data_IF_203364089241
#
_entry.id   IF_203364089241
#
_cell.length_a   1.000
_cell.length_b   1.000
_cell.length_c   1.000
_cell.angle_alpha   90.00
_cell.angle_beta   90.00
_cell.angle_gamma   90.00
#
_symmetry.space_group_name_H-M   'P 1'
#
loop_
_entity.id
_entity.type
_entity.pdbx_description
1 polymer ?
#
# COMPACT_ATOMS: atom_id res chain seq x y z
N UNK A 1 3.16 -18.51 -25.17
CA UNK A 1 3.43 -17.67 -24.51
C UNK A 1 3.89 -17.56 -23.01
N UNK A 2 5.19 -17.16 -22.70
CA UNK A 2 5.56 -18.15 -20.86
C UNK A 2 4.05 -17.30 -20.24
N UNK A 3 3.71 -17.38 -18.99
CA UNK A 3 3.66 -16.72 -17.90
C UNK A 3 4.43 -16.40 -17.46
N UNK A 4 4.77 -15.06 -17.51
CA UNK A 4 5.89 -14.51 -16.13
C UNK A 4 5.45 -15.01 -14.77
N UNK A 5 6.43 -14.66 -14.01
CA UNK A 5 6.20 -15.31 -12.29
C UNK A 5 4.94 -14.90 -11.81
N UNK A 6 4.32 -15.42 -10.91
CA UNK A 6 3.09 -14.26 -10.04
C UNK A 6 3.66 -13.75 -8.89
N UNK A 7 3.60 -12.59 -8.70
CA UNK A 7 4.22 -12.32 -7.45
C UNK A 7 3.27 -11.86 -6.51
N UNK A 8 3.18 -12.03 -5.07
CA UNK A 8 2.22 -11.52 -4.14
C UNK A 8 2.78 -10.36 -3.41
N UNK A 9 1.61 -9.42 -2.78
CA UNK A 9 2.10 -8.40 -2.23
C UNK A 9 1.40 -8.30 -0.95
N UNK A 10 1.99 -8.16 0.18
CA UNK A 10 0.97 -7.77 1.11
C UNK A 10 1.12 -6.53 1.55
N UNK A 11 0.16 -5.77 1.61
CA UNK A 11 0.07 -4.04 2.04
C UNK A 11 -0.08 -4.33 3.46
N UNK A 12 0.51 -3.85 3.70
CA UNK A 12 0.18 -3.82 5.47
C UNK A 12 0.23 -2.37 5.78
N UNK A 13 -0.21 -2.58 7.22
CA UNK A 13 -0.56 -0.22 8.01
C UNK A 13 0.98 0.15 7.71
N UNK A 14 2.08 -0.71 8.58
CA UNK A 14 3.12 -0.12 9.09
C UNK A 14 3.85 -0.56 8.02
N UNK A 15 3.78 -1.97 7.43
CA UNK A 15 5.29 -2.40 6.45
C UNK A 15 4.54 -2.95 5.27
N UNK A 16 4.82 -3.33 4.22
CA UNK A 16 4.46 -3.67 3.56
C UNK A 16 5.51 -4.79 2.56
N UNK A 17 5.59 -6.05 2.14
CA UNK A 17 6.37 -6.92 1.44
C UNK A 17 5.91 -7.59 -0.19
N UNK A 18 6.91 -7.82 -0.70
CA UNK A 18 6.48 -8.62 -2.36
C UNK A 18 6.84 -9.81 -2.21
N UNK A 19 6.52 -10.81 -2.64
CA UNK A 19 6.99 -12.39 -2.32
C UNK A 19 6.85 -12.54 -3.86
N UNK A 20 7.87 -14.17 -3.92
CA UNK A 20 7.41 -14.19 -5.93
C UNK A 20 7.24 -15.90 -5.23
N UNK A 21 6.87 -17.00 -5.83
CA UNK A 21 6.95 -18.27 -5.57
C UNK A 21 7.59 -18.85 -6.28
N UNK A 22 8.52 -19.32 -6.54
CA UNK A 22 9.93 -19.99 -7.32
C UNK A 22 10.52 -20.90 -6.94
N UNK A 23 10.85 -22.43 -7.41
CA UNK A 23 10.94 -23.00 -6.90
C UNK A 23 11.06 -24.23 -5.53
N UNK A 24 9.45 -24.39 -6.12
CA UNK A 24 8.48 -24.78 -4.46
C UNK A 24 8.30 -24.46 -3.09
N UNK A 25 8.94 -22.69 -3.30
CA UNK A 25 9.01 -22.18 -1.74
C UNK A 25 8.10 -20.94 -2.61
N UNK A 26 8.27 -20.03 -1.18
CA UNK A 26 7.93 -18.15 -1.52
C UNK A 26 9.02 -17.95 -1.08
N UNK A 27 9.62 -16.74 -1.64
CA UNK A 27 10.52 -16.24 -1.68
C UNK A 27 10.28 -14.30 -1.51
N UNK A 28 10.86 -13.92 0.02
CA UNK A 28 10.29 -12.28 0.07
C UNK A 28 11.85 -11.83 -0.86
N UNK A 29 11.02 -10.85 -2.10
CA UNK A 29 11.70 -10.09 -2.62
C UNK A 29 12.02 -9.07 -1.53
N UNK A 30 13.78 -8.24 -1.76
CA UNK A 30 14.44 -7.35 -0.88
C UNK A 30 14.25 -5.89 -1.82
N UNK A 31 13.79 -4.85 -0.87
CA UNK A 31 14.14 -3.75 -1.82
C UNK A 31 15.17 -3.03 -1.75
N UNK A 32 15.33 -1.96 -2.99
CA UNK A 32 16.58 -1.33 -2.72
C UNK A 32 17.46 -0.96 -1.88
N UNK A 33 16.98 -1.05 -0.59
CA UNK A 33 17.97 -0.66 1.04
C UNK A 33 18.28 -2.29 1.25
N UNK A 34 17.88 -3.27 0.39
CA UNK A 34 18.15 -4.88 1.22
C UNK A 34 17.47 -5.35 1.95
N UNK A 35 16.01 -4.42 1.95
CA UNK A 35 15.35 -4.63 3.46
C UNK A 35 13.85 -5.93 2.61
N UNK A 36 13.49 -6.79 3.52
CA UNK A 36 12.30 -7.52 2.67
C UNK A 36 11.12 -6.87 3.27
N UNK A 37 11.10 -5.85 3.79
CA UNK A 37 9.55 -5.30 4.40
C UNK A 37 10.16 -3.79 4.08
N UNK A 38 9.11 -2.56 3.29
CA UNK A 38 9.05 -1.74 3.02
C UNK A 38 8.06 -0.94 3.53
N UNK A 39 8.31 0.29 4.41
CA UNK A 39 7.43 1.01 5.02
C UNK A 39 6.05 1.91 3.65
N UNK A 40 5.33 1.49 4.62
CA UNK A 40 4.00 1.89 3.70
C UNK A 40 3.80 3.41 3.83
N UNK A 41 5.13 4.20 3.33
CA UNK A 41 5.55 5.84 4.01
C UNK A 41 5.11 6.16 2.87
N UNK A 42 4.24 7.71 2.64
CA UNK A 42 4.49 8.57 1.07
C UNK A 42 4.98 9.70 1.76
N UNK A 43 6.03 10.46 1.14
CA UNK A 43 6.09 11.91 1.41
C UNK A 43 6.02 12.46 0.03
N UNK A 44 5.69 13.58 -0.11
CA UNK A 44 5.38 14.53 -0.78
C UNK A 44 6.15 15.94 -0.62
N UNK A 45 7.17 16.10 -1.76
CA UNK A 45 8.39 17.29 -1.26
C UNK A 45 8.14 18.59 -2.41
N UNK A 46 8.57 19.37 -2.94
CA UNK A 46 8.26 20.42 -3.70
C UNK A 46 9.05 19.99 -5.12
N UNK A 47 9.64 18.58 -5.31
CA UNK A 47 10.32 18.20 -6.44
C UNK A 47 9.65 16.96 -7.15
N UNK A 48 9.40 16.05 -5.35
CA UNK A 48 9.12 14.71 -6.21
C UNK A 48 8.51 14.12 -4.87
N UNK A 49 7.67 12.79 -5.35
CA UNK A 49 7.25 12.32 -4.13
C UNK A 49 8.04 10.48 -4.40
N UNK A 50 8.19 10.69 -3.14
CA UNK A 50 8.87 9.47 -2.39
C UNK A 50 8.61 8.46 -1.51
N UNK A 51 8.53 7.11 -2.04
CA UNK A 51 7.67 5.59 -0.90
C UNK A 51 8.70 5.02 -0.40
N UNK A 52 8.42 4.47 1.08
CA UNK A 52 9.05 3.56 1.03
C UNK A 52 10.19 4.30 2.26
N UNK A 53 11.46 3.91 1.88
CA UNK A 53 12.38 3.75 2.96
C UNK A 53 12.64 5.21 3.18
N UNK A 54 12.92 6.18 1.66
CA UNK A 54 13.17 6.98 1.31
C UNK A 54 12.15 7.88 2.14
N UNK A 55 10.75 7.95 1.90
CA UNK A 55 9.23 8.40 2.46
C UNK A 55 9.83 8.82 4.22
N UNK A 56 10.16 7.39 4.62
CA UNK A 56 9.95 7.15 6.24
C UNK A 56 11.63 7.87 6.50
N UNK A 57 12.45 7.80 6.13
CA UNK A 57 13.76 8.67 7.08
C UNK A 57 13.77 10.18 6.83
N UNK A 58 13.00 10.63 6.24
CA UNK A 58 12.57 11.93 6.03
C UNK A 58 11.51 12.43 6.76
N UNK A 59 10.33 11.62 7.18
CA UNK A 59 9.48 11.99 8.16
C UNK A 59 9.42 13.08 8.82
N UNK A 60 10.58 13.11 10.12
CA UNK A 60 11.12 14.24 10.73
C UNK A 60 11.09 15.31 10.34
N UNK A 61 12.12 16.02 9.39
CA UNK A 61 11.74 17.17 8.46
C UNK A 61 11.08 17.89 7.91
N UNK A 62 9.71 16.55 7.69
CA UNK A 62 8.39 16.93 6.35
C UNK A 62 7.39 16.28 6.94
N UNK A 63 6.82 16.29 8.22
CA UNK A 63 6.06 15.33 8.99
C UNK A 63 4.64 15.72 8.09
N UNK A 64 4.13 16.80 8.06
CA UNK A 64 3.14 17.28 7.27
C UNK A 64 2.74 17.02 6.28
N UNK A 65 3.61 16.52 5.15
CA UNK A 65 3.40 15.94 3.74
C UNK A 65 4.09 14.58 3.57
N UNK A 66 4.12 13.69 5.38
CA UNK A 66 4.76 12.42 5.00
C UNK A 66 3.34 11.60 5.86
N UNK A 67 2.54 10.89 4.61
CA UNK A 67 1.83 9.94 4.98
C UNK A 67 2.06 8.84 5.43
N UNK A 68 1.34 8.05 6.24
CA UNK A 68 1.22 6.90 6.60
C UNK A 68 -0.15 6.45 7.07
N UNK A 69 0.18 5.29 7.56
CA UNK A 69 -1.17 4.21 8.62
C UNK A 69 -2.58 4.61 7.26
N UNK A 70 -2.32 4.96 5.83
CA UNK A 70 -3.47 5.14 4.96
C UNK A 70 -4.42 3.77 4.74
N UNK A 71 -4.16 2.70 5.56
CA UNK A 71 -4.90 1.48 5.44
C UNK A 71 -6.23 1.67 6.19
N UNK A 72 -5.70 2.52 7.57
CA UNK A 72 -6.87 2.49 8.61
C UNK A 72 -8.15 3.46 8.20
N UNK A 73 -7.92 4.62 7.13
CA UNK A 73 -8.81 5.38 6.33
C UNK A 73 -9.82 4.51 5.55
N UNK A 74 -9.34 3.28 4.70
CA UNK A 74 -9.68 3.19 3.50
C UNK A 74 -10.98 2.20 4.02
N UNK A 75 -12.22 2.81 3.40
CA UNK A 75 -13.12 2.29 3.58
C UNK A 75 -14.01 2.60 4.69
N UNK A 76 -13.21 3.81 5.71
CA UNK A 76 -13.90 4.30 6.69
C UNK A 76 -14.75 5.93 5.60
N UNK A 77 -16.00 5.93 7.33
CA UNK A 77 -16.34 7.32 6.79
C UNK A 77 -15.40 8.40 7.43
N UNK A 78 -15.61 9.77 7.49
CA UNK A 78 -15.05 10.70 7.89
C UNK A 78 -15.26 11.13 9.11
N UNK A 79 -16.60 10.89 9.74
CA UNK A 79 -17.17 10.82 11.30
C UNK A 79 -17.17 9.23 11.95
N UNK A 80 -16.04 8.58 11.12
CA UNK A 80 -16.20 6.90 12.17
C UNK A 80 -14.84 7.86 13.69
N UNK A 81 -15.31 7.08 14.47
CA UNK A 81 -15.51 7.42 15.85
C UNK A 81 -13.63 7.02 15.69
N UNK A 82 -13.37 5.69 15.24
CA UNK A 82 -11.63 5.65 15.17
C UNK A 82 -10.93 6.40 14.28
N UNK A 83 -11.67 7.06 13.29
CA UNK A 83 -10.94 8.28 12.27
C UNK A 83 -10.71 9.25 13.21
N UNK A 84 -11.79 9.67 13.74
CA UNK A 84 -11.53 10.94 14.81
C UNK A 84 -10.61 10.89 15.64
N UNK A 85 -10.36 9.57 16.31
CA UNK A 85 -9.29 9.37 17.06
C UNK A 85 -7.94 9.34 16.68
N UNK A 86 -7.94 8.78 15.61
CA UNK A 86 -6.64 8.24 14.86
C UNK A 86 -5.92 9.85 14.07
N UNK A 87 -6.84 10.80 13.90
CA UNK A 87 -6.55 11.93 13.41
C UNK A 87 -5.82 12.62 14.34
N UNK A 88 -5.87 12.72 15.80
CA UNK A 88 -5.48 13.29 16.83
C UNK A 88 -3.90 12.98 16.83
N UNK A 89 -3.18 11.55 16.27
CA UNK A 89 -2.44 11.67 16.52
C UNK A 89 -1.47 11.55 15.20
N UNK A 90 -1.74 11.73 13.54
CA UNK A 90 -1.39 11.98 12.88
C UNK A 90 -0.55 13.81 12.09
N UNK A 91 0.45 13.86 11.88
CA UNK A 91 1.23 14.80 11.95
C UNK A 91 0.45 15.70 10.65
N UNK A 92 -0.04 14.37 9.89
CA UNK A 92 -0.82 15.47 8.26
C UNK A 92 -2.13 15.26 8.38
N UNK A 93 -2.40 16.32 7.37
CA UNK A 93 -4.09 16.91 7.74
C UNK A 93 -5.02 15.63 7.16
N UNK A 94 -6.31 15.84 7.48
CA UNK A 94 -7.31 14.60 6.78
C UNK A 94 -8.32 15.79 6.85
N UNK A 95 -9.17 15.55 5.80
CA UNK A 95 -10.22 16.60 5.01
C UNK A 95 -11.11 15.68 4.93
N UNK A 96 -12.11 16.22 5.44
CA UNK A 96 -13.61 15.95 5.16
C UNK A 96 -14.30 15.96 3.57
N UNK A 97 -14.32 15.09 2.27
CA UNK A 97 -14.95 15.39 1.14
C UNK A 97 -16.23 14.50 0.92
N UNK A 98 -17.52 14.85 1.27
CA UNK A 98 -18.45 14.68 1.60
C UNK A 98 -18.73 13.18 2.50
N UNK A 99 -18.30 13.25 3.52
CA UNK A 99 -17.92 12.04 4.27
C UNK A 99 -17.50 11.02 4.14
N UNK A 100 -16.34 11.04 3.35
CA UNK A 100 -15.09 10.48 3.06
C UNK A 100 -13.75 11.39 3.47
N UNK A 101 -12.90 10.62 4.37
CA UNK A 101 -11.58 11.15 4.28
C UNK A 101 -10.49 11.05 3.57
N UNK A 102 -10.28 11.95 3.22
CA UNK A 102 -8.53 12.66 2.45
C UNK A 102 -7.81 13.28 3.26
N UNK A 103 -6.84 12.44 2.68
CA UNK A 103 -5.19 13.20 3.38
C UNK A 103 -4.62 14.71 2.39
N UNK A 104 -4.89 15.46 2.92
CA UNK A 104 -4.21 17.12 2.18
C UNK A 104 -2.69 17.30 2.59
N UNK A 105 -1.88 17.09 1.42
CA UNK A 105 -0.61 17.57 1.32
C UNK A 105 -0.40 18.63 0.52
N UNK A 106 0.81 19.57 1.07
CA UNK A 106 1.51 20.30 -0.05
C UNK A 106 2.71 19.31 -1.39
N UNK A 107 2.16 19.63 -2.29
CA UNK A 107 3.16 19.04 -2.82
C UNK A 107 3.43 19.96 -4.64
N UNK A 108 4.86 19.89 -4.93
CA UNK A 108 5.15 21.02 -5.81
C UNK A 108 4.25 22.20 -5.67
N UNK A 109 4.61 22.99 -5.01
CA UNK A 109 4.33 24.03 -4.29
C UNK A 109 2.51 24.32 -4.22
N UNK A 110 1.89 23.28 -4.77
CA UNK A 110 0.34 23.26 -4.41
C UNK A 110 -0.27 22.26 -3.24
N UNK A 111 -1.47 22.67 -2.75
CA UNK A 111 -2.17 21.68 -2.13
C UNK A 111 -2.90 20.63 -2.51
N UNK A 112 -2.78 19.61 -2.41
CA UNK A 112 -3.54 18.60 -3.21
C UNK A 112 -4.03 17.34 -2.00
N UNK A 113 -4.73 16.80 -2.53
CA UNK A 113 -5.74 15.69 -1.65
C UNK A 113 -5.79 14.64 -2.27
N UNK A 114 -5.52 13.44 -1.52
CA UNK A 114 -5.78 12.25 -2.21
C UNK A 114 -6.20 11.18 -1.42
N UNK A 115 -7.26 10.25 -1.61
CA UNK A 115 -7.89 9.31 -1.17
C UNK A 115 -6.92 8.48 -0.54
N UNK A 116 -6.97 7.26 0.72
CA UNK A 116 -6.35 6.64 0.75
C UNK A 116 -5.73 5.61 -0.01
N UNK A 117 -6.79 5.13 -0.63
CA UNK A 117 -7.01 4.54 -1.62
C UNK A 117 -5.29 4.96 -2.59
N UNK A 118 -5.74 6.14 -3.22
CA UNK A 118 -4.94 6.60 -4.03
C UNK A 118 -3.42 6.20 -3.70
N UNK A 119 -3.64 6.61 -1.95
CA UNK A 119 -1.98 6.42 -1.52
C UNK A 119 -1.49 5.17 -1.35
N UNK A 120 -2.44 4.18 -1.05
CA UNK A 120 -2.00 2.94 -0.62
C UNK A 120 -1.83 2.39 -2.27
N UNK A 121 -2.24 2.81 -3.47
CA UNK A 121 -1.76 2.45 -4.43
C UNK A 121 -0.73 2.87 -5.32
N UNK A 122 -0.09 3.69 -4.13
CA UNK A 122 1.54 4.43 -4.85
C UNK A 122 2.57 3.30 -3.97
N UNK A 123 1.77 3.03 -2.65
CA UNK A 123 2.72 2.08 -1.75
C UNK A 123 2.94 0.47 -2.93
N UNK A 124 1.63 0.29 -3.43
CA UNK A 124 1.42 -1.04 -4.55
C UNK A 124 2.39 -1.31 -5.37
N UNK A 125 2.46 0.25 -6.20
CA UNK A 125 3.28 0.91 -7.40
C UNK A 125 4.89 0.53 -7.04
N UNK A 126 5.20 1.09 -6.00
CA UNK A 126 6.60 0.58 -4.90
C UNK A 126 6.61 -0.61 -5.49
N UNK A 127 5.93 -1.64 -4.30
CA UNK A 127 5.94 -2.63 -4.60
C UNK A 127 5.89 -3.84 -5.74
N UNK A 128 5.55 -2.91 -6.33
CA UNK A 128 5.66 -3.54 -8.31
C UNK A 128 7.03 -3.63 -8.72
N UNK A 129 7.35 -2.31 -8.50
CA UNK A 129 8.81 -1.63 -9.18
C UNK A 129 10.03 -2.82 -8.64
N UNK A 130 9.99 -2.89 -7.07
CA UNK A 130 10.91 -3.81 -6.61
C UNK A 130 10.86 -5.28 -6.98
N UNK A 131 9.41 -5.86 -7.62
CA UNK A 131 9.91 -6.85 -8.37
C UNK A 131 10.02 -7.25 -9.32
N UNK A 132 9.79 -5.94 -10.25
CA UNK A 132 9.92 -6.05 -11.42
C UNK A 132 11.77 -5.66 -11.64
N UNK A 133 12.85 -5.25 -10.93
CA UNK A 133 13.79 -5.14 -10.18
C UNK A 133 14.27 -6.54 -10.21
N UNK A 134 13.92 -7.20 -9.52
CA UNK A 134 14.19 -8.65 -9.27
C UNK A 134 14.19 -9.69 -10.45
N UNK A 135 12.80 -9.96 -10.84
CA UNK A 135 11.95 -10.74 -11.88
C UNK A 135 12.50 -10.31 -13.26
N UNK A 136 12.68 -8.69 -13.81
CA UNK A 136 12.01 -8.79 -15.01
C UNK A 136 10.80 -8.20 -14.75
N UNK A 137 10.09 -8.28 -16.20
CA UNK A 137 9.02 -7.82 -16.75
C UNK A 137 8.18 -8.58 -15.69
N UNK A 138 7.34 -8.25 -14.66
CA UNK A 138 6.01 -9.56 -14.21
C UNK A 138 4.72 -8.94 -14.05
N UNK A 139 3.81 -9.67 -14.35
CA UNK A 139 2.35 -9.90 -14.36
C UNK A 139 1.88 -10.13 -12.86
N UNK A 140 1.49 -8.99 -12.58
CA UNK A 140 1.38 -8.66 -11.21
C UNK A 140 0.21 -9.36 -10.90
N UNK A 141 -0.43 -10.06 -9.96
CA UNK A 141 -1.54 -10.90 -8.91
C UNK A 141 -1.60 -10.04 -7.66
N UNK A 142 -2.43 -9.02 -7.86
CA UNK A 142 -2.60 -8.33 -6.06
C UNK A 142 -3.90 -9.01 -4.74
N UNK A 143 -3.59 -9.26 -3.99
CA UNK A 143 -4.54 -9.52 -3.14
C UNK A 143 -4.38 -8.88 -1.95
N UNK A 144 -5.61 -7.91 -1.54
CA UNK A 144 -5.49 -7.15 -0.66
C UNK A 144 -6.34 -7.79 0.51
N UNK A 145 -5.86 -8.09 1.87
CA UNK A 145 -6.44 -8.60 3.23
C UNK A 145 -6.63 -7.33 4.05
N UNK A 146 -7.61 -7.24 3.62
CA UNK A 146 -8.66 -6.10 4.57
C UNK A 146 -8.71 -6.85 5.85
N UNK A 147 -7.67 -6.76 6.82
CA UNK A 147 -8.54 -6.73 8.74
C UNK A 147 -8.57 -5.81 9.14
N UNK A 148 -10.14 -5.92 9.00
CA UNK A 148 -11.53 -5.48 9.84
C UNK A 148 -12.72 -5.00 8.97
N UNK A 149 -13.65 -6.11 9.19
CA UNK A 149 -15.15 -6.10 8.88
C UNK A 149 -15.49 -6.42 7.34
N UNK A 150 -15.76 -7.65 7.40
CA UNK A 150 -17.55 -8.03 6.41
C UNK A 150 -16.79 -8.06 4.95
N UNK A 151 -15.99 -8.81 4.56
CA UNK A 151 -16.11 -9.81 3.51
C UNK A 151 -15.58 -11.04 3.75
N UNK A 152 -16.48 -12.02 4.86
CA UNK A 152 -16.53 -13.68 4.72
C UNK A 152 -16.83 -14.13 3.49
N UNK A 153 -15.71 -14.61 2.28
CA UNK A 153 -15.73 -15.56 1.55
C UNK A 153 -15.06 -16.84 2.53
N UNK A 154 -15.57 -17.81 2.51
CA UNK A 154 -15.01 -19.21 2.99
C UNK A 154 -13.54 -19.56 2.12
N UNK A 155 -12.61 -19.38 2.72
CA UNK A 155 -11.54 -20.21 2.31
C UNK A 155 -11.39 -21.89 2.07
N UNK A 156 -11.42 -21.97 1.32
CA UNK A 156 -11.59 -23.70 1.08
C UNK A 156 -9.23 -23.48 0.77
N UNK A 157 -9.04 -24.51 1.14
CA UNK A 157 -7.24 -24.73 1.16
C UNK A 157 -7.39 -24.81 -0.73
N UNK A 158 -6.46 -24.10 -1.17
CA UNK A 158 -6.57 -24.22 -2.86
C UNK A 158 -7.01 -23.09 -3.45
N UNK A 159 -8.09 -22.45 -2.82
CA UNK A 159 -9.16 -21.76 -3.57
C UNK A 159 -8.61 -20.19 -3.73
N UNK A 160 -8.88 -19.78 -5.18
CA UNK A 160 -8.15 -18.54 -5.97
C UNK A 160 -9.51 -17.71 -5.82
N UNK A 161 -9.51 -16.78 -4.90
CA UNK A 161 -10.85 -15.86 -4.85
C UNK A 161 -10.55 -14.36 -5.67
N UNK A 162 -12.09 -14.02 -6.37
CA UNK A 162 -11.60 -12.86 -7.74
C UNK A 162 -12.08 -11.77 -6.72
N UNK A 163 -11.44 -10.63 -6.51
CA UNK A 163 -11.43 -9.37 -6.15
C UNK A 163 -11.83 -7.87 -8.07
N UNK A 164 -12.50 -7.25 -7.48
CA UNK A 164 -12.47 -6.21 -8.60
C UNK A 164 -12.44 -4.79 -8.11
N UNK A 165 -11.50 -4.13 -8.12
CA UNK A 165 -11.20 -2.91 -7.66
C UNK A 165 -10.83 -2.42 -9.28
N UNK A 166 -11.42 -1.13 -8.97
CA UNK A 166 -11.29 -0.05 -10.41
C UNK A 166 -9.93 0.95 -10.56
N UNK A 167 -8.80 0.87 -10.89
CA UNK A 167 -7.70 2.09 -10.67
C UNK A 167 -7.66 2.74 -11.51
N UNK A 168 -7.44 3.98 -11.50
CA UNK A 168 -7.61 4.54 -12.52
C UNK A 168 -7.09 4.30 -13.81
N UNK A 169 -6.46 3.82 -14.22
CA UNK A 169 -5.80 2.90 -15.81
C UNK A 169 -6.31 1.62 -15.94
N UNK A 170 -7.21 0.90 -15.10
CA UNK A 170 -8.34 -0.33 -15.61
C UNK A 170 -7.85 -1.30 -14.99
N UNK A 171 -6.36 -1.46 -14.75
CA UNK A 171 -5.85 -2.73 -14.30
C UNK A 171 -6.65 -3.20 -13.34
N UNK A 172 -6.57 -4.98 -13.36
CA UNK A 172 -7.01 -5.79 -12.42
C UNK A 172 -6.36 -6.48 -11.60
N UNK A 173 -6.52 -6.35 -10.22
CA UNK A 173 -5.04 -7.15 -9.73
C UNK A 173 -5.48 -8.04 -8.59
N UNK A 174 -5.32 -9.47 -8.83
CA UNK A 174 -4.87 -10.47 -7.18
C UNK A 174 -3.96 -10.72 -6.72
N UNK A 175 -3.96 -10.68 -5.35
CA UNK A 175 -2.89 -11.92 -4.93
C UNK A 175 -2.96 -12.45 -3.73
N UNK A 176 -2.12 -13.12 -3.36
CA UNK A 176 -1.96 -14.32 -2.19
C UNK A 176 -0.64 -14.40 -1.77
N UNK A 177 -0.45 -13.88 -0.28
CA UNK A 177 1.11 -14.40 0.32
C UNK A 177 0.02 -13.61 1.96
N UNK A 178 0.97 -14.47 3.02
CA UNK A 178 1.52 -14.57 4.00
C UNK A 178 2.53 -13.59 4.31
N UNK A 179 2.99 -12.83 4.76
CA UNK A 179 3.87 -12.17 5.06
C UNK A 179 4.01 -12.90 6.55
N UNK A 180 5.68 -13.32 6.89
CA UNK A 180 5.97 -13.46 8.25
C UNK A 180 6.02 -12.56 9.10
N UNK A 181 4.92 -12.63 9.90
CA UNK A 181 5.38 -11.68 11.24
C UNK A 181 6.80 -11.69 11.90
N UNK A 182 7.32 -10.16 11.88
CA UNK A 182 8.60 -9.93 12.22
C UNK A 182 8.33 -9.88 14.40
N UNK A 183 9.17 -11.20 14.66
CA UNK A 183 9.15 -10.74 16.04
C UNK A 183 9.34 -9.45 16.64
#
# INVERSE_FOLDING_TARGET
MSKGPAVGIDLGTTYSCVGVFQHGKVEIIANDQGNRTTPSYVAFTDTERLIGDAAKNQVAMNPTNTVFDAKRLIGRRFDDAVVQSDMKHWPFMVVNDAGRPKVQVEYKGETKSFYPEEVSSMVLTKMKEIAEAYLGKVRLVFQYGVHSGVVKSPMTPGGTGTWRGRGTDGAQLRVKTTCPTVP
#
